data_IF_202361758246
#
_entry.id   IF_202361758246
#
_cell.length_a   1.000
_cell.length_b   1.000
_cell.length_c   1.000
_cell.angle_alpha   90.00
_cell.angle_beta   90.00
_cell.angle_gamma   90.00
#
_symmetry.space_group_name_H-M   'P 1'
#
loop_
_entity.id
_entity.type
_entity.pdbx_description
1 polymer ?
#
# COMPACT_ATOMS: atom_id res chain seq x y z
N UNK A 1 16.03 -1.90 -16.89
CA UNK A 1 15.00 -0.49 -17.02
C UNK A 1 14.29 -0.60 -15.91
N UNK A 2 13.90 -0.12 -15.12
CA UNK A 2 12.87 0.15 -14.21
C UNK A 2 11.66 0.33 -14.78
N UNK A 3 10.74 -0.29 -14.55
CA UNK A 3 9.29 -0.32 -15.02
C UNK A 3 8.84 0.98 -14.24
N UNK A 4 7.70 1.45 -14.98
CA UNK A 4 7.31 2.81 -14.58
C UNK A 4 6.63 2.84 -13.12
N UNK A 5 7.20 3.36 -12.58
CA UNK A 5 7.11 4.17 -11.21
C UNK A 5 6.91 3.45 -10.49
N UNK A 6 6.77 2.21 -9.62
CA UNK A 6 6.82 1.35 -8.69
C UNK A 6 6.62 2.26 -7.65
N UNK A 7 5.73 2.10 -6.85
CA UNK A 7 5.61 3.28 -5.73
C UNK A 7 6.41 2.32 -4.53
N UNK A 8 7.97 3.32 -4.43
CA UNK A 8 8.57 2.52 -3.20
C UNK A 8 8.19 3.62 -1.65
N UNK A 9 8.34 2.37 -0.97
CA UNK A 9 8.47 3.00 0.62
C UNK A 9 9.45 3.05 1.02
N UNK A 10 10.95 2.93 0.48
CA UNK A 10 11.97 3.04 0.85
C UNK A 10 12.46 4.16 1.39
N UNK A 11 13.06 4.65 3.11
CA UNK A 11 13.19 5.87 2.81
C UNK A 11 12.50 7.16 3.68
N UNK A 12 10.61 6.66 3.62
CA UNK A 12 9.61 7.13 4.13
C UNK A 12 9.36 6.71 5.26
N UNK A 13 8.55 8.13 6.14
CA UNK A 13 8.23 7.60 7.63
C UNK A 13 6.33 7.41 6.94
N UNK A 14 6.08 6.12 7.31
CA UNK A 14 5.07 5.61 6.73
C UNK A 14 4.16 4.94 8.29
N UNK A 15 2.75 5.69 7.82
CA UNK A 15 1.48 5.22 9.38
C UNK A 15 1.12 4.20 8.72
N UNK A 16 1.28 3.56 9.33
CA UNK A 16 0.20 1.93 9.07
C UNK A 16 -1.06 1.89 9.68
N UNK A 17 -2.23 1.91 8.34
CA UNK A 17 -2.93 1.57 9.34
C UNK A 17 -4.18 0.26 8.70
N UNK A 18 -4.72 -0.15 9.88
CA UNK A 18 -5.18 -1.54 10.00
C UNK A 18 -4.28 -2.49 9.33
N UNK A 19 -3.41 -2.91 10.18
CA UNK A 19 -1.89 -3.99 9.76
C UNK A 19 -1.60 -4.70 11.07
N UNK A 20 -2.33 -5.59 10.89
CA UNK A 20 -2.24 -7.14 11.96
C UNK A 20 -0.77 -7.08 12.73
N UNK A 21 -0.83 -7.80 13.66
CA UNK A 21 0.44 -7.22 13.95
C UNK A 21 1.59 -8.55 13.72
N UNK A 22 0.85 -9.51 13.22
CA UNK A 22 1.53 -10.65 12.89
C UNK A 22 1.98 -10.67 11.41
N UNK A 23 2.00 -9.32 10.94
CA UNK A 23 2.26 -8.56 9.11
C UNK A 23 3.56 -8.27 9.47
N UNK A 24 3.47 -7.36 10.71
CA UNK A 24 4.71 -5.96 11.04
C UNK A 24 5.70 -6.25 10.31
N UNK A 25 6.35 -7.84 10.70
CA UNK A 25 7.85 -7.87 10.70
C UNK A 25 8.02 -8.35 9.27
N UNK A 26 7.26 -8.96 8.46
CA UNK A 26 6.85 -9.03 7.07
C UNK A 26 7.30 -7.51 6.02
N UNK A 27 6.50 -6.75 6.68
CA UNK A 27 6.62 -5.51 6.12
C UNK A 27 8.15 -4.19 6.04
N UNK A 28 8.25 -5.01 7.75
CA UNK A 28 9.47 -4.33 7.72
C UNK A 28 10.60 -5.24 7.33
N UNK A 29 10.48 -5.96 6.53
CA UNK A 29 11.21 -7.28 5.98
C UNK A 29 11.32 -6.67 4.14
N UNK A 30 9.97 -6.87 3.73
CA UNK A 30 9.75 -6.28 2.13
C UNK A 30 10.44 -4.50 2.24
N UNK A 31 10.27 -3.93 3.14
CA UNK A 31 11.09 -2.29 3.06
C UNK A 31 11.71 -2.26 4.18
N UNK A 32 13.05 -2.62 4.38
CA UNK A 32 14.02 -2.63 5.87
C UNK A 32 14.74 -1.05 6.02
N UNK A 33 14.59 0.12 4.80
CA UNK A 33 14.66 1.30 4.82
C UNK A 33 13.45 2.32 5.52
N UNK A 34 12.11 1.81 5.42
CA UNK A 34 11.11 2.71 5.93
C UNK A 34 10.97 2.60 7.48
N UNK A 35 10.35 3.69 7.80
CA UNK A 35 10.24 4.15 9.44
C UNK A 35 8.84 3.63 9.45
N UNK A 36 8.36 2.74 10.18
CA UNK A 36 6.71 2.32 9.92
C UNK A 36 6.00 2.62 11.48
N UNK A 37 4.83 3.14 11.83
CA UNK A 37 4.37 3.57 12.81
C UNK A 37 3.05 3.56 12.14
N UNK A 38 2.65 2.14 13.12
CA UNK A 38 1.90 1.18 12.89
C UNK A 38 0.76 1.88 14.51
N UNK A 39 -0.35 2.07 13.53
CA UNK A 39 -1.95 2.64 14.42
C UNK A 39 -2.44 1.67 14.96
N UNK A 40 -3.60 1.90 15.85
CA UNK A 40 -4.44 1.14 16.12
C UNK A 40 -4.81 0.20 15.23
N UNK A 41 -5.37 -0.82 15.28
CA UNK A 41 -5.75 -2.09 15.05
C UNK A 41 -7.65 -1.65 14.18
N UNK A 42 -8.11 -1.12 15.93
CA UNK A 42 -9.52 -0.36 15.17
C UNK A 42 -9.05 1.29 15.90
N UNK A 43 -9.39 2.27 14.93
CA UNK A 43 -9.03 3.00 14.53
C UNK A 43 -10.31 3.97 14.33
N UNK A 44 -11.22 4.37 14.77
CA UNK A 44 -12.20 5.57 14.94
C UNK A 44 -11.62 6.90 14.48
N UNK A 45 -12.46 7.93 13.77
CA UNK A 45 -12.28 9.23 13.23
C UNK A 45 -11.55 9.95 14.40
N UNK A 46 -12.43 10.10 15.62
CA UNK A 46 -12.11 10.86 16.58
C UNK A 46 -11.23 10.90 17.20
N UNK A 47 -10.88 9.12 17.14
CA UNK A 47 -8.84 8.85 17.73
C UNK A 47 -8.29 9.03 16.66
N UNK A 48 -8.20 8.90 15.76
CA UNK A 48 -7.25 9.65 14.46
C UNK A 48 -7.03 10.86 14.50
N UNK A 49 -7.94 11.95 14.72
CA UNK A 49 -7.90 13.39 14.45
C UNK A 49 -7.23 13.70 16.52
N UNK A 50 -7.39 13.13 17.49
CA UNK A 50 -6.90 13.53 18.33
C UNK A 50 -5.53 13.20 18.75
N UNK A 51 -5.25 11.64 18.21
CA UNK A 51 -4.11 11.27 18.46
C UNK A 51 -2.65 11.44 18.22
N UNK A 52 -3.53 11.19 16.29
CA UNK A 52 -2.39 10.88 14.88
C UNK A 52 -2.37 11.88 14.32
N UNK A 53 -3.02 12.94 13.96
CA UNK A 53 -3.34 14.00 13.02
C UNK A 53 -2.13 14.87 12.95
N UNK A 54 -1.47 15.64 14.17
CA UNK A 54 -0.49 16.10 14.85
C UNK A 54 0.66 16.01 14.67
N UNK A 55 0.98 14.42 14.79
CA UNK A 55 2.08 13.57 14.31
C UNK A 55 2.56 13.39 12.68
N UNK A 56 1.47 13.02 12.15
CA UNK A 56 0.91 13.28 10.75
C UNK A 56 1.87 14.54 10.29
N UNK A 57 1.22 15.59 10.57
CA UNK A 57 1.41 17.14 9.85
C UNK A 57 2.55 17.37 9.75
N UNK A 58 3.17 16.72 11.42
CA UNK A 58 4.76 17.15 11.53
C UNK A 58 5.74 16.36 11.25
N UNK A 59 5.49 15.18 10.39
CA UNK A 59 6.40 14.15 9.89
C UNK A 59 6.71 14.65 8.14
N UNK A 60 7.91 15.14 7.82
CA UNK A 60 7.86 15.14 6.66
C UNK A 60 7.87 14.14 5.89
N UNK A 61 7.28 14.11 4.47
CA UNK A 61 7.42 13.02 3.61
C UNK A 61 6.55 11.88 4.17
N UNK A 62 5.84 12.06 5.52
CA UNK A 62 4.77 11.18 5.91
C UNK A 62 3.74 10.65 4.61
N UNK A 63 3.45 9.44 4.83
CA UNK A 63 2.87 8.57 3.94
C UNK A 63 1.70 7.80 4.51
N UNK A 64 0.01 7.51 4.40
CA UNK A 64 -0.48 6.33 5.03
C UNK A 64 -0.34 5.61 3.90
N UNK A 65 0.02 4.40 4.67
CA UNK A 65 -0.04 2.76 4.12
C UNK A 65 -1.19 2.15 4.47
N UNK A 66 -2.19 1.92 3.81
CA UNK A 66 -3.80 1.11 4.29
C UNK A 66 -3.68 -0.02 3.68
N UNK A 67 -4.22 -1.46 5.00
CA UNK A 67 -4.21 -2.54 4.49
C UNK A 67 -5.64 -2.78 3.79
N UNK A 68 -5.89 -3.33 2.28
CA UNK A 68 -7.07 -3.41 1.62
C UNK A 68 -7.45 -2.11 1.39
N UNK A 69 -9.32 -1.98 1.64
CA UNK A 69 -9.87 -0.76 2.30
C UNK A 69 -10.35 -0.09 3.52
N UNK A 70 -9.34 -0.70 4.58
CA UNK A 70 -10.06 -0.41 5.79
C UNK A 70 -9.51 0.87 6.46
N UNK A 71 -10.03 1.95 5.90
CA UNK A 71 -9.83 2.93 5.87
C UNK A 71 -11.32 4.22 6.06
N UNK A 72 -11.25 4.87 6.74
CA UNK A 72 -12.53 5.64 6.78
C UNK A 72 -12.43 7.09 5.47
N UNK A 73 -13.34 7.46 5.55
CA UNK A 73 -13.42 8.52 4.66
C UNK A 73 -12.81 9.78 5.01
N UNK A 74 -13.12 10.17 6.24
CA UNK A 74 -12.82 10.89 6.65
C UNK A 74 -11.47 11.07 6.84
N UNK A 75 -10.20 9.86 7.22
CA UNK A 75 -9.36 9.54 6.76
C UNK A 75 -8.38 9.88 5.42
N UNK A 76 -9.33 9.48 4.94
CA UNK A 76 -8.67 9.69 3.57
C UNK A 76 -9.05 11.22 2.64
N UNK A 77 -10.28 11.64 3.86
CA UNK A 77 -10.33 13.03 3.05
C UNK A 77 -9.37 14.29 3.69
N UNK A 78 -8.51 13.95 5.02
CA UNK A 78 -7.97 14.25 5.89
C UNK A 78 -6.43 14.27 5.40
N UNK A 79 -6.15 12.90 4.66
CA UNK A 79 -4.56 12.69 3.92
C UNK A 79 -4.72 13.63 2.51
N UNK A 80 -6.20 13.37 1.59
CA UNK A 80 -5.98 14.68 0.59
C UNK A 80 -6.15 15.87 0.83
N UNK A 81 -6.76 16.62 1.92
CA UNK A 81 -6.98 17.85 2.48
C UNK A 81 -5.34 18.68 2.51
N UNK A 82 -4.21 17.35 3.49
CA UNK A 82 -3.38 18.02 3.34
C UNK A 82 -1.80 17.51 2.57
N UNK A 83 -2.48 16.75 1.41
CA UNK A 83 -1.68 16.46 -0.08
C UNK A 83 -0.94 15.03 0.76
N UNK A 84 -1.22 14.18 1.81
CA UNK A 84 -0.19 13.04 2.34
C UNK A 84 -0.25 12.42 1.20
N UNK A 85 0.38 11.25 0.88
CA UNK A 85 0.06 10.38 -0.20
C UNK A 85 -0.34 8.78 0.73
N UNK A 86 -1.61 8.78 -0.06
CA UNK A 86 -2.22 7.30 0.40
C UNK A 86 -1.76 6.11 -0.21
N UNK A 87 -1.58 4.89 0.23
CA UNK A 87 -1.10 3.53 -0.11
C UNK A 87 -1.92 3.08 -0.15
N UNK A 88 -2.59 2.23 -0.93
CA UNK A 88 -3.39 0.58 -0.59
C UNK A 88 -1.97 -0.46 -0.72
N UNK A 89 -2.27 -1.08 0.54
CA UNK A 89 -1.49 -2.23 0.69
C UNK A 89 -2.43 -3.56 0.51
N UNK A 90 -2.12 -4.59 -0.39
CA UNK A 90 -2.13 -5.98 0.06
C UNK A 90 -1.64 -6.99 -1.13
N UNK A 91 -2.00 -8.44 -0.41
CA UNK A 91 -1.42 -9.41 -0.30
C UNK A 91 -1.12 -9.61 -2.08
N UNK A 92 0.11 -9.77 -2.32
CA UNK A 92 0.24 -10.19 -4.05
C UNK A 92 -0.32 -11.27 -4.74
N UNK A 93 -0.43 -11.48 -5.98
CA UNK A 93 -1.33 -12.39 -7.04
C UNK A 93 0.01 -14.00 -6.94
N UNK A 94 0.84 -13.76 -6.48
CA UNK A 94 2.01 -14.84 -6.64
C UNK A 94 2.04 -15.11 -5.04
N UNK A 95 0.86 -15.35 -4.14
CA UNK A 95 1.08 -15.67 -2.48
C UNK A 95 1.79 -16.31 -1.53
N UNK A 96 1.85 -17.64 -1.78
CA UNK A 96 2.60 -18.59 -0.64
C UNK A 96 2.65 -19.87 -1.18
N UNK A 97 2.57 -20.99 -1.21
CA UNK A 97 3.39 -22.61 -1.46
C UNK A 97 1.95 -23.33 -0.82
N UNK A 98 1.52 -22.78 0.17
CA UNK A 98 0.49 -23.26 1.26
C UNK A 98 -0.91 -22.04 1.07
N UNK A 99 -1.98 -22.59 1.07
CA UNK A 99 -3.28 -22.03 0.89
C UNK A 99 -3.73 -21.04 2.38
N UNK A 100 -4.31 -20.04 2.28
CA UNK A 100 -4.31 -18.59 2.81
C UNK A 100 -4.81 -18.87 4.48
N UNK A 101 -5.09 -20.12 4.89
CA UNK A 101 -5.61 -20.27 6.28
C UNK A 101 -4.12 -20.59 6.71
N UNK A 102 -3.24 -20.66 6.31
CA UNK A 102 -1.35 -21.00 7.46
C UNK A 102 -1.22 -19.88 8.05
N UNK A 103 -1.68 -18.72 7.51
CA UNK A 103 -0.53 -17.66 8.43
C UNK A 103 0.67 -16.89 7.72
N UNK A 104 0.45 -18.11 6.56
CA UNK A 104 2.44 -17.88 5.88
C UNK A 104 2.17 -16.41 5.50
N UNK A 105 3.55 -16.29 5.37
CA UNK A 105 3.99 -14.92 4.94
C UNK A 105 3.67 -14.19 3.21
N UNK A 106 3.09 -13.89 2.71
CA UNK A 106 3.07 -13.69 1.25
C UNK A 106 4.52 -13.54 1.06
N UNK A 107 4.82 -13.87 -0.36
CA UNK A 107 6.21 -13.96 -1.45
C UNK A 107 5.97 -12.69 -2.54
N UNK A 108 5.05 -12.27 -1.80
CA UNK A 108 4.72 -10.73 -2.79
C UNK A 108 3.45 -9.91 -2.63
N UNK A 109 3.70 -8.77 -2.61
CA UNK A 109 2.55 -7.52 -1.93
C UNK A 109 2.21 -6.82 -3.02
N UNK A 110 0.93 -6.07 -3.38
CA UNK A 110 0.29 -5.21 -4.47
C UNK A 110 0.56 -3.76 -3.20
N UNK A 111 1.10 -2.72 -4.25
CA UNK A 111 1.11 -1.70 -3.96
C UNK A 111 -0.07 -0.46 -4.49
N UNK A 112 -0.61 -0.06 -4.49
CA UNK A 112 -1.50 0.64 -5.32
C UNK A 112 -1.81 2.25 -4.59
N UNK A 113 -1.91 3.18 -5.69
CA UNK A 113 -2.22 4.56 -4.91
C UNK A 113 -3.35 5.27 -5.12
N UNK A 114 -4.29 4.75 -6.39
CA UNK A 114 -5.22 5.04 -6.45
C UNK A 114 -6.46 4.52 -5.55
N UNK A 115 -6.25 3.01 -6.05
CA UNK A 115 -7.14 2.35 -5.09
C UNK A 115 -6.54 0.48 -5.08
N UNK A 116 -6.67 -0.03 -4.46
CA UNK A 116 -6.50 -1.46 -4.61
C UNK A 116 -7.03 -2.22 -5.98
N UNK A 117 -6.64 -3.04 -6.92
CA UNK A 117 -6.55 -4.00 -7.95
C UNK A 117 -8.27 -4.55 -7.75
N UNK A 118 -8.42 -5.13 -6.74
CA UNK A 118 -9.90 -5.48 -6.29
C UNK A 118 -11.12 -4.33 -6.83
N UNK A 119 -11.47 -3.54 -6.23
CA UNK A 119 -12.01 -2.11 -6.40
C UNK A 119 -12.40 -1.49 -7.54
N UNK A 120 -13.38 -2.43 -8.24
CA UNK A 120 -13.73 -1.61 -9.16
C UNK A 120 -14.84 -0.44 -9.61
N UNK A 121 -15.08 0.32 -8.19
CA UNK A 121 -15.79 1.83 -7.98
C UNK A 121 -14.85 2.98 -8.72
N UNK A 122 -13.61 2.96 -8.87
CA UNK A 122 -12.53 3.54 -9.17
C UNK A 122 -11.19 2.84 -10.18
N UNK A 123 -10.91 3.76 -11.39
CA UNK A 123 -9.66 3.05 -11.76
C UNK A 123 -8.89 3.00 -11.17
N UNK A 124 -7.80 1.42 -10.94
CA UNK A 124 -6.71 1.34 -10.02
C UNK A 124 -5.52 1.60 -11.23
N UNK A 125 -4.13 1.63 -10.54
CA UNK A 125 -2.74 1.44 -11.02
C UNK A 125 -2.64 0.15 -11.38
N UNK A 126 -3.03 -1.03 -11.27
CA UNK A 126 -2.99 -2.04 -12.41
C UNK A 126 -4.07 -1.54 -13.77
N UNK A 127 -5.40 -1.03 -13.58
CA UNK A 127 -5.83 -0.49 -14.58
C UNK A 127 -5.12 0.41 -15.41
N UNK A 128 -5.07 1.09 -14.79
CA UNK A 128 -3.87 2.27 -15.63
C UNK A 128 -2.38 1.30 -16.13
N UNK A 129 -2.10 0.45 -15.93
CA UNK A 129 -1.21 -0.43 -16.66
C UNK A 129 -1.56 -1.04 -18.03
N UNK A 130 -3.00 -1.97 -17.63
CA UNK A 130 -3.53 -2.75 -18.46
C UNK A 130 -3.74 -1.87 -19.72
N UNK A 131 -4.14 -0.40 -19.16
CA UNK A 131 -4.66 0.33 -20.95
C UNK A 131 -4.10 1.15 -21.45
N UNK A 132 -2.35 1.14 -20.86
CA UNK A 132 -1.72 2.39 -21.16
C UNK A 132 -0.31 1.69 -21.85
N UNK A 133 0.11 0.58 -20.81
CA UNK A 133 1.63 0.02 -21.53
C UNK A 133 1.49 -0.67 -22.61
N UNK A 134 2.06 -0.11 -22.79
CA UNK A 134 2.47 -0.85 -24.57
C UNK A 134 3.01 -1.98 -24.48
N UNK A 135 2.41 -3.16 -24.17
CA UNK A 135 3.01 -4.22 -23.81
C UNK A 135 3.80 -5.23 -24.88
N UNK A 136 3.37 -4.91 -26.42
CA UNK A 136 3.89 -4.98 -27.87
C UNK A 136 5.13 -4.30 -27.62
N UNK A 137 5.65 -3.42 -27.75
CA UNK A 137 6.80 -2.15 -27.50
C UNK A 137 7.92 -2.81 -26.65
N UNK A 138 7.48 -4.15 -25.39
CA UNK A 138 8.48 -4.87 -24.54
C UNK A 138 8.72 -6.28 -24.58
N UNK A 139 9.30 -6.64 -25.43
CA UNK A 139 9.71 -8.00 -25.91
C UNK A 139 10.34 -8.56 -24.97
N UNK A 140 11.65 -7.69 -24.22
CA UNK A 140 11.61 -8.64 -23.09
C UNK A 140 11.14 -9.26 -21.46
N UNK A 141 10.19 -8.16 -21.37
CA UNK A 141 8.96 -8.48 -20.74
C UNK A 141 7.86 -9.83 -21.07
N UNK A 142 7.53 -10.20 -22.50
CA UNK A 142 6.58 -10.72 -22.94
C UNK A 142 7.53 -11.96 -23.04
N UNK A 143 8.61 -12.11 -22.93
CA UNK A 143 9.23 -13.22 -22.79
C UNK A 143 9.42 -13.95 -21.79
N UNK A 144 9.58 -13.00 -20.95
CA UNK A 144 9.33 -13.16 -19.01
C UNK A 144 8.18 -13.95 -18.70
N UNK A 145 6.65 -13.16 -19.42
CA UNK A 145 5.35 -13.40 -19.22
C UNK A 145 5.11 -15.44 -19.41
N UNK A 146 5.69 -16.12 -20.37
CA UNK A 146 5.43 -16.94 -20.90
C UNK A 146 6.17 -18.52 -20.25
#
# INVERSE_FOLDING_TARGET
MIAAGALDLSGRSVFAVHIRRWKRAMLEAYFPETEFRYLPLYLNDRTFMRDWQDAILATPGATLLVWSLNVSDAILEFAHSNHIPVVFLEDGFIRSLVGNASKSLPFSLTLDSRTPYFDSRQPSDLEGILNSYDFDADPDLMERAR
#
